data_IF_416948591815
#
_entry.id   IF_416948591815
#
_cell.length_a   1.000
_cell.length_b   1.000
_cell.length_c   1.000
_cell.angle_alpha   90.00
_cell.angle_beta   90.00
_cell.angle_gamma   90.00
#
_symmetry.space_group_name_H-M   'P 1'
#
loop_
_entity.id
_entity.type
_entity.pdbx_description
1 polymer ?
#
# COMPACT_ATOMS: atom_id res chain seq x y z
N UNK A 1 11.85 3.28 -8.81
CA UNK A 1 11.70 2.44 -8.08
C UNK A 1 12.29 1.86 -7.30
N UNK A 2 12.31 1.65 -5.68
CA UNK A 2 13.56 1.15 -5.08
C UNK A 2 12.93 0.23 -4.38
N UNK A 3 14.03 -1.01 -5.10
CA UNK A 3 13.63 -2.42 -4.68
C UNK A 3 13.88 -2.84 -3.56
N UNK A 4 14.79 -1.99 -2.61
CA UNK A 4 15.26 -2.40 -1.57
C UNK A 4 13.69 -2.22 -0.67
N UNK A 5 12.97 -1.33 -0.54
CA UNK A 5 11.71 -0.61 -0.07
C UNK A 5 10.50 -1.39 -0.27
N UNK A 6 10.55 -2.07 -1.60
CA UNK A 6 9.38 -2.87 -1.68
C UNK A 6 9.64 -4.40 -1.09
N UNK A 7 11.26 -4.57 -1.20
CA UNK A 7 11.22 -5.88 -0.46
C UNK A 7 10.89 -5.86 0.91
N UNK A 8 11.33 -5.18 1.53
CA UNK A 8 10.76 -4.76 2.81
C UNK A 8 9.61 -5.12 3.44
N UNK A 9 8.43 -3.59 2.17
CA UNK A 9 7.20 -4.38 2.41
C UNK A 9 6.53 -5.70 2.54
N UNK A 10 6.81 -6.32 1.29
CA UNK A 10 7.01 -7.95 1.15
C UNK A 10 7.33 -8.40 2.23
N UNK A 11 8.24 -8.58 2.89
CA UNK A 11 8.75 -9.56 4.19
C UNK A 11 7.83 -9.30 5.24
N UNK A 12 8.06 -7.66 5.50
CA UNK A 12 7.42 -6.98 6.73
C UNK A 12 5.52 -7.69 6.70
N UNK A 13 4.79 -7.78 5.10
CA UNK A 13 3.26 -7.68 5.59
C UNK A 13 2.73 -8.57 4.82
N UNK A 14 3.18 -9.66 3.87
CA UNK A 14 3.22 -10.33 3.25
C UNK A 14 3.30 -11.81 3.41
N UNK A 15 2.18 -12.76 3.50
CA UNK A 15 2.33 -13.91 3.38
C UNK A 15 3.40 -14.82 2.96
N UNK A 16 4.44 -15.63 3.57
CA UNK A 16 5.12 -16.58 2.65
C UNK A 16 4.98 -16.89 1.51
N UNK A 17 3.80 -17.62 1.49
CA UNK A 17 3.75 -18.04 0.10
C UNK A 17 3.12 -17.28 -1.33
N UNK A 18 3.15 -16.32 -1.12
CA UNK A 18 3.00 -15.38 -2.18
C UNK A 18 3.69 -14.13 -2.13
N UNK A 19 5.22 -14.33 -1.53
CA UNK A 19 6.19 -13.15 -1.23
C UNK A 19 7.13 -13.11 -3.24
N UNK A 20 6.86 -14.43 -3.32
CA UNK A 20 7.86 -14.60 -4.44
C UNK A 20 7.54 -13.87 -5.78
N UNK A 21 6.02 -14.43 -5.47
CA UNK A 21 5.19 -13.56 -6.61
C UNK A 21 5.26 -12.53 -7.13
N UNK A 22 4.51 -11.99 -5.47
CA UNK A 22 4.45 -10.67 -5.81
C UNK A 22 5.80 -9.32 -5.95
N UNK A 23 6.95 -10.36 -5.58
CA UNK A 23 8.30 -9.43 -5.72
C UNK A 23 8.76 -9.48 -6.81
N UNK A 24 8.65 -10.47 -7.89
CA UNK A 24 8.48 -10.64 -9.61
C UNK A 24 8.00 -9.67 -9.61
N UNK A 25 6.75 -9.84 -9.97
CA UNK A 25 5.53 -9.03 -10.74
C UNK A 25 5.73 -7.49 -10.50
N UNK A 26 6.24 -6.73 -9.01
CA UNK A 26 7.00 -5.60 -8.82
C UNK A 26 7.92 -5.47 -9.41
N UNK A 27 8.83 -6.04 -9.83
CA UNK A 27 10.31 -6.00 -10.29
C UNK A 27 9.97 -5.64 -11.84
N UNK A 28 9.41 -6.29 -12.44
CA UNK A 28 8.60 -6.26 -13.95
C UNK A 28 7.81 -5.32 -13.94
N UNK A 29 8.18 -4.39 -15.13
CA UNK A 29 7.37 -3.07 -15.33
C UNK A 29 6.09 -3.32 -15.78
N UNK A 30 6.11 -4.75 -16.26
CA UNK A 30 4.67 -4.64 -17.21
C UNK A 30 3.41 -5.78 -16.52
N UNK A 31 4.38 -5.68 -15.33
CA UNK A 31 3.60 -6.61 -14.60
C UNK A 31 3.40 -5.84 -12.89
N UNK A 32 4.10 -5.05 -12.86
CA UNK A 32 3.43 -4.19 -11.63
C UNK A 32 1.81 -3.81 -11.48
N UNK A 33 1.07 -3.54 -12.51
CA UNK A 33 -0.13 -3.32 -12.67
C UNK A 33 -0.99 -4.87 -11.96
N UNK A 34 -0.67 -5.67 -12.49
CA UNK A 34 -0.76 -6.82 -11.93
C UNK A 34 -0.48 -7.24 -10.31
N UNK A 35 0.24 -7.24 -9.80
CA UNK A 35 0.51 -7.20 -8.53
C UNK A 35 -0.58 -6.33 -7.88
N UNK A 36 -0.52 -5.22 -8.31
CA UNK A 36 -1.09 -4.06 -7.75
C UNK A 36 -2.75 -4.16 -7.88
N UNK A 37 -3.03 -5.03 -8.46
CA UNK A 37 -4.64 -5.35 -8.73
C UNK A 37 -4.81 -6.65 -8.02
N UNK A 38 -4.17 -7.66 -7.95
CA UNK A 38 -4.05 -8.54 -6.65
C UNK A 38 -4.26 -8.07 -5.32
N UNK A 39 -3.58 -6.96 -4.79
CA UNK A 39 -3.48 -6.51 -3.55
C UNK A 39 -5.17 -5.93 -3.61
N UNK A 40 -5.73 -5.04 -4.30
CA UNK A 40 -6.72 -4.61 -4.06
C UNK A 40 -7.68 -6.13 -4.63
N UNK A 41 -8.20 -6.93 -4.98
CA UNK A 41 -8.63 -7.95 -4.96
C UNK A 41 -8.76 -8.88 -3.74
N UNK A 42 -7.16 -9.78 -3.10
CA UNK A 42 -7.22 -10.48 -2.51
C UNK A 42 -6.46 -10.06 -0.89
N UNK A 43 -6.84 -8.50 -0.65
CA UNK A 43 -6.20 -8.52 0.45
C UNK A 43 -5.68 -9.27 1.69
N UNK A 44 -6.99 -9.24 2.10
CA UNK A 44 -6.83 -10.54 3.50
C UNK A 44 -6.14 -11.80 3.15
N UNK A 45 -5.74 -12.38 1.44
CA UNK A 45 -5.02 -13.45 1.55
C UNK A 45 -4.16 -13.23 1.30
N UNK A 46 -3.48 -11.76 0.67
CA UNK A 46 -2.36 -11.76 0.62
C UNK A 46 -1.25 -11.45 2.01
N UNK A 47 -1.91 -10.82 2.97
CA UNK A 47 -1.56 -10.19 4.32
C UNK A 47 -0.83 -10.97 5.16
N UNK A 48 -0.61 -11.17 6.21
CA UNK A 48 0.04 -12.37 7.39
C UNK A 48 -1.23 -11.51 8.11
N UNK A 49 -1.63 -12.51 9.22
CA UNK A 49 -2.75 -12.59 9.75
C UNK A 49 -2.41 -12.33 11.03
N UNK A 50 -3.56 -10.93 11.67
CA UNK A 50 -3.35 -9.88 12.35
C UNK A 50 -2.49 -8.57 12.03
N UNK A 51 -2.10 -8.65 10.78
CA UNK A 51 -1.58 -7.58 10.29
C UNK A 51 -2.68 -6.23 10.12
N UNK A 52 -3.36 -7.06 9.57
CA UNK A 52 -4.93 -5.43 9.28
C UNK A 52 -5.56 -4.90 10.65
N UNK A 53 -4.84 -3.92 10.82
CA UNK A 53 -5.56 -3.22 12.31
C UNK A 53 -6.46 -2.76 12.05
N UNK A 54 -7.14 -2.34 11.11
CA UNK A 54 -8.07 -1.00 10.57
C UNK A 54 -8.48 -0.93 9.20
N UNK A 55 -9.98 -0.81 8.80
CA UNK A 55 -10.54 -0.96 7.53
C UNK A 55 -11.10 0.50 7.73
N UNK A 56 -11.34 1.46 6.46
CA UNK A 56 -12.20 2.67 6.17
C UNK A 56 -12.55 2.79 4.97
N UNK A 57 -13.07 3.39 5.06
CA UNK A 57 -14.08 3.84 3.47
C UNK A 57 -13.70 5.13 3.06
N UNK A 58 -12.68 5.91 4.06
CA UNK A 58 -12.21 7.08 3.55
C UNK A 58 -10.63 7.21 4.49
N UNK A 59 -10.35 7.90 4.28
CA UNK A 59 -8.83 8.79 4.12
C UNK A 59 -9.18 9.88 4.81
N UNK A 60 -8.57 9.70 5.95
CA UNK A 60 -8.64 10.66 7.13
C UNK A 60 -7.39 11.38 7.44
N UNK A 61 -6.96 12.58 7.26
CA UNK A 61 -5.91 13.22 7.87
C UNK A 61 -5.34 12.70 8.99
N UNK A 62 -6.23 12.78 10.27
CA UNK A 62 -5.99 13.06 11.08
C UNK A 62 -5.53 11.67 11.73
N UNK A 63 -6.48 10.43 11.13
CA UNK A 63 -5.87 9.22 11.37
C UNK A 63 -4.66 9.14 10.18
N UNK A 64 -4.11 9.47 9.82
CA UNK A 64 -3.08 9.50 9.12
C UNK A 64 -1.72 10.04 9.35
N UNK A 65 -1.78 11.02 10.23
CA UNK A 65 -0.97 11.29 11.04
C UNK A 65 -0.71 11.03 12.40
N UNK A 66 -1.62 10.54 12.93
CA UNK A 66 -1.37 9.33 14.20
C UNK A 66 -0.63 8.27 13.58
N UNK A 67 -0.92 7.43 12.77
CA UNK A 67 -0.63 6.00 11.82
C UNK A 67 1.03 5.97 11.44
N UNK A 68 1.31 7.33 10.55
CA UNK A 68 2.48 7.97 9.80
C UNK A 68 3.33 8.29 10.67
N UNK A 69 3.15 8.90 12.00
CA UNK A 69 4.13 10.32 12.59
C UNK A 69 4.70 11.34 11.85
N UNK A 70 4.36 11.56 11.03
CA UNK A 70 4.63 12.88 10.36
C UNK A 70 6.25 12.63 9.56
N UNK A 71 6.31 11.48 8.97
CA UNK A 71 7.65 11.13 8.49
C UNK A 71 6.88 11.01 6.77
N UNK A 72 8.10 11.05 5.98
CA UNK A 72 8.21 10.63 4.54
C UNK A 72 7.75 9.07 4.60
N UNK A 73 7.15 8.76 3.05
CA UNK A 73 6.68 6.99 2.57
C UNK A 73 7.51 6.99 1.40
N UNK A 74 7.40 5.53 0.84
CA UNK A 74 7.42 5.39 -0.39
C UNK A 74 6.19 4.71 -0.32
N UNK A 75 5.98 5.22 -1.95
CA UNK A 75 4.64 4.61 -2.65
C UNK A 75 4.82 3.99 -3.78
N UNK A 76 3.99 2.83 -3.78
CA UNK A 76 3.72 2.19 -4.96
C UNK A 76 2.61 2.09 -5.74
N UNK A 77 2.76 2.96 -7.02
CA UNK A 77 1.23 2.94 -7.74
C UNK A 77 1.84 2.61 -9.30
N UNK A 78 1.24 2.96 -10.11
CA UNK A 78 1.23 3.02 -11.82
C UNK A 78 1.75 4.19 -12.44
N UNK A 79 1.27 4.73 -11.52
CA UNK A 79 1.43 6.58 -12.61
C UNK A 79 2.36 7.43 -11.93
N UNK A 80 2.83 8.58 -11.58
CA UNK A 80 3.52 9.13 -11.82
C UNK A 80 4.10 9.45 -10.07
N UNK A 81 3.21 9.01 -9.23
CA UNK A 81 3.56 8.69 -7.60
C UNK A 81 4.53 7.37 -7.62
N UNK A 82 4.38 6.96 -8.41
CA UNK A 82 5.36 5.64 -8.16
C UNK A 82 6.34 5.62 -7.50
N UNK A 83 7.13 5.02 -7.30
CA UNK A 83 8.54 5.02 -6.56
C UNK A 83 9.03 6.86 -5.73
N UNK A 84 8.28 6.76 -5.46
CA UNK A 84 8.55 8.37 -4.73
C UNK A 84 8.48 8.37 -3.28
N UNK A 85 9.20 9.43 -2.36
CA UNK A 85 8.93 9.67 -1.05
C UNK A 85 7.82 10.66 -0.95
N UNK A 86 6.81 10.72 -0.06
CA UNK A 86 6.23 11.47 0.09
C UNK A 86 5.50 12.20 1.52
N UNK A 87 5.43 13.03 2.04
CA UNK A 87 4.76 13.15 3.12
C UNK A 87 3.61 13.26 3.11
N UNK A 88 2.72 12.90 4.26
CA UNK A 88 1.54 13.57 4.97
C UNK A 88 0.61 14.46 3.53
N UNK A 89 1.07 15.54 3.23
CA UNK A 89 0.38 16.29 3.07
C UNK A 89 0.45 16.29 1.54
N UNK A 90 1.78 15.87 0.25
CA UNK A 90 1.49 15.35 -0.43
C UNK A 90 0.61 14.34 -0.97
N UNK A 91 0.69 13.51 0.09
CA UNK A 91 -0.01 12.07 -0.03
C UNK A 91 -1.36 12.59 -0.17
N UNK A 92 -1.99 12.97 0.39
CA UNK A 92 -3.61 13.60 0.89
C UNK A 92 -3.97 14.74 -0.49
N UNK A 93 -2.89 15.23 -1.08
CA UNK A 93 -3.27 16.25 -2.39
C UNK A 93 -3.82 15.03 -3.86
N UNK A 94 -3.29 13.87 -3.53
CA UNK A 94 -3.06 13.49 -4.78
C UNK A 94 -4.08 11.63 -4.55
N UNK A 95 -4.12 11.23 -3.20
CA UNK A 95 -4.57 10.00 -2.78
C UNK A 95 -5.84 9.92 -3.64
N UNK A 96 -7.06 10.72 -3.53
CA UNK A 96 -8.30 10.73 -4.04
C UNK A 96 -8.62 11.17 -5.43
N UNK A 97 -7.65 11.09 -5.87
CA UNK A 97 -7.41 11.31 -7.91
C UNK A 97 -6.88 9.82 -8.07
N UNK A 98 -6.71 9.35 -7.25
CA UNK A 98 -5.46 8.01 -7.79
C UNK A 98 -6.94 7.05 -7.81
N UNK A 99 -7.47 6.39 -8.89
CA UNK A 99 -8.64 5.56 -9.22
C UNK A 99 -8.03 3.56 -9.03
N UNK A 100 -6.81 3.49 -9.73
CA UNK A 100 -5.59 2.14 -9.28
C UNK A 100 -5.36 2.40 -7.91
N UNK A 101 -5.40 0.80 -7.32
CA UNK A 101 -4.79 0.72 -6.09
C UNK A 101 -3.32 1.02 -5.74
N UNK A 102 -3.28 1.73 -4.54
CA UNK A 102 -1.73 2.74 -4.29
C UNK A 102 -1.58 1.73 -2.82
N UNK A 103 -0.39 1.56 -2.95
CA UNK A 103 0.56 1.36 -1.50
C UNK A 103 1.35 2.18 -1.15
N UNK A 104 0.92 2.73 0.58
CA UNK A 104 2.33 3.79 1.07
C UNK A 104 2.89 2.61 2.29
N UNK A 105 4.31 2.89 2.33
CA UNK A 105 4.67 2.28 2.76
C UNK A 105 5.90 2.93 3.88
N UNK A 106 5.44 2.93 5.26
CA UNK A 106 5.82 3.55 6.06
C UNK A 106 6.88 2.46 6.93
N UNK A 107 7.95 3.18 7.98
CA UNK A 107 8.91 1.81 8.59
C UNK A 107 8.23 0.78 9.03
N UNK A 108 7.27 0.63 9.88
CA UNK A 108 6.56 -0.79 10.60
C UNK A 108 5.21 -0.63 10.45
N UNK A 109 4.33 0.43 9.16
CA UNK A 109 3.26 0.21 9.24
C UNK A 109 2.84 0.57 7.27
N UNK A 110 1.96 0.20 6.86
CA UNK A 110 1.63 0.32 5.63
C UNK A 110 0.09 0.60 5.51
N UNK A 111 -0.59 1.41 4.44
CA UNK A 111 -1.62 1.52 4.06
C UNK A 111 -2.11 0.98 2.84
N UNK A 112 -2.58 0.41 2.45
CA UNK A 112 -3.15 -0.02 1.55
C UNK A 112 -4.52 0.37 0.66
N UNK A 113 -4.63 1.21 -0.40
CA UNK A 113 -6.01 1.55 -1.18
C UNK A 113 -5.92 1.03 -2.12
N UNK A 114 -7.37 -0.25 -2.17
CA UNK A 114 -7.59 -0.83 -3.18
C UNK A 114 -8.34 0.42 -4.39
N UNK A 115 -8.67 -0.46 -5.63
CA UNK A 115 -9.39 0.19 -6.55
C UNK A 115 -10.90 1.06 -6.07
N UNK A 116 -11.16 2.03 -6.13
CA UNK A 116 -12.05 2.43 -5.37
C UNK A 116 -13.46 2.14 -6.21
N UNK A 117 -14.32 1.48 -4.64
CA UNK A 117 -15.42 1.08 -4.85
C UNK A 117 -16.56 1.75 -4.04
N UNK A 118 -17.31 2.13 -4.53
CA UNK A 118 -18.66 2.52 -3.43
C UNK A 118 -19.56 1.88 -2.72
N UNK A 119 -19.08 2.23 -1.39
CA UNK A 119 -19.66 1.86 -0.09
C UNK A 119 -18.73 0.71 -0.18
N UNK A 120 -17.44 0.88 -0.27
CA UNK A 120 -17.12 -0.42 0.54
C UNK A 120 -15.76 0.22 1.50
N UNK A 121 -14.72 -0.81 1.94
CA UNK A 121 -13.30 -0.56 2.50
C UNK A 121 -12.26 -0.39 1.57
N UNK A 122 -11.76 0.57 1.18
CA UNK A 122 -10.94 1.21 0.27
C UNK A 122 -9.43 1.30 0.49
N UNK A 123 -9.83 1.35 2.12
CA UNK A 123 -8.48 1.83 3.15
C UNK A 123 -8.66 0.75 4.05
N UNK A 124 -7.25 0.13 3.48
CA UNK A 124 -6.34 -1.26 4.86
C UNK A 124 -5.44 -0.43 5.49
N UNK A 125 -5.11 -0.73 7.01
CA UNK A 125 -4.32 0.01 7.84
C UNK A 125 -3.23 -1.17 8.07
N UNK A 126 -2.04 -1.44 7.94
CA UNK A 126 -1.25 -1.98 8.39
C UNK A 126 -0.05 -1.94 9.29
N UNK A 127 -0.04 -2.92 10.26
CA UNK A 127 0.84 -2.96 11.06
C UNK A 127 1.85 -4.34 11.23
N UNK A 128 3.28 -4.04 11.29
CA UNK A 128 3.95 -5.05 11.55
C UNK A 128 4.37 -5.91 12.56
N UNK A 129 3.60 -6.89 13.17
CA UNK A 129 3.95 -7.74 14.58
C UNK A 129 5.19 -8.36 14.60
#
# INVERSE_FOLDING_TARGET
>A
MNVNLEEKFINDFINASHRDRLLFELKTQKKRLKALMRFSQDIEKLVKAGSIISKSKTFDEKELKKFFKGREFYVISLKYLDGIMMNINEILCHIYDEHLPVIICGEDVAVIKKEFEKGEDNFFFLKNK
#
